data_IF_972609427067
#
_entry.id   IF_972609427067
#
_cell.length_a   1.000
_cell.length_b   1.000
_cell.length_c   1.000
_cell.angle_alpha   90.00
_cell.angle_beta   90.00
_cell.angle_gamma   90.00
#
_symmetry.space_group_name_H-M   'P 1'
#
loop_
_entity.id
_entity.type
_entity.pdbx_description
1 polymer ?
#
# COMPACT_ATOMS: atom_id res chain seq x y z
N UNK A 1 72.99 0.14 7.76
CA UNK A 1 72.49 -0.15 6.10
C UNK A 1 71.64 -1.42 6.56
N UNK A 2 70.40 -1.52 7.21
CA UNK A 2 69.50 -1.19 5.70
C UNK A 2 69.06 -2.12 5.19
N UNK A 3 67.76 -3.04 5.33
CA UNK A 3 66.45 -2.19 5.22
C UNK A 3 65.75 -3.93 5.88
N UNK A 4 64.57 -3.51 6.16
CA UNK A 4 63.65 -4.27 7.00
C UNK A 4 62.73 -4.60 5.97
N UNK A 5 61.98 -6.29 6.52
CA UNK A 5 60.81 -7.04 6.36
C UNK A 5 59.41 -6.15 5.25
N UNK A 6 59.33 -6.89 4.52
CA UNK A 6 58.05 -7.08 4.21
C UNK A 6 56.77 -7.39 4.76
N UNK A 7 55.94 -6.72 5.10
CA UNK A 7 54.88 -6.90 5.61
C UNK A 7 53.77 -6.33 5.44
N UNK A 8 52.72 -6.50 4.36
CA UNK A 8 51.85 -6.15 4.17
C UNK A 8 50.81 -5.96 5.31
N UNK A 9 50.40 -4.93 6.20
CA UNK A 9 49.44 -4.47 6.51
C UNK A 9 48.79 -3.16 6.09
N UNK A 10 48.08 -3.74 4.87
CA UNK A 10 47.10 -2.41 4.33
C UNK A 10 45.96 -1.74 5.79
N UNK A 11 46.50 -0.86 5.74
CA UNK A 11 45.81 -0.07 6.85
C UNK A 11 44.08 -0.05 5.87
N UNK A 12 43.07 -1.08 6.32
CA UNK A 12 42.02 -1.36 5.75
C UNK A 12 41.13 0.26 6.30
N UNK A 13 41.03 1.01 5.98
CA UNK A 13 40.49 1.94 5.93
C UNK A 13 39.04 1.52 5.76
N UNK A 14 38.49 1.03 7.47
CA UNK A 14 37.11 0.71 7.33
C UNK A 14 36.48 2.05 7.26
N UNK A 15 36.16 2.90 5.64
CA UNK A 15 35.37 3.55 5.24
C UNK A 15 33.98 2.53 5.49
N UNK A 16 33.06 2.71 6.33
CA UNK A 16 32.12 2.54 7.19
C UNK A 16 31.01 3.54 6.10
N UNK A 17 30.42 2.78 4.91
CA UNK A 17 29.15 2.91 4.30
C UNK A 17 27.89 3.32 5.70
N UNK A 18 28.19 4.51 5.96
CA UNK A 18 26.77 4.89 6.82
C UNK A 18 25.83 4.83 5.90
N UNK A 19 25.55 3.34 5.62
CA UNK A 19 24.02 3.39 4.53
C UNK A 19 22.85 4.28 4.86
N UNK A 20 22.80 5.26 4.94
CA UNK A 20 21.58 6.50 4.85
C UNK A 20 20.51 6.03 3.66
N UNK A 21 20.23 4.68 4.04
CA UNK A 21 19.38 4.17 2.84
C UNK A 21 17.72 4.84 3.33
N UNK A 22 17.92 5.91 2.91
CA UNK A 22 15.95 6.24 2.92
C UNK A 22 15.50 5.37 2.31
N UNK A 23 14.39 4.64 2.88
CA UNK A 23 13.64 3.96 2.76
C UNK A 23 13.01 4.94 1.63
N UNK A 24 12.80 4.31 0.58
CA UNK A 24 11.95 4.99 -0.90
C UNK A 24 11.09 5.14 -0.44
N UNK A 25 10.42 6.49 -0.39
CA UNK A 25 8.97 6.60 -0.35
C UNK A 25 7.50 5.42 0.02
N UNK A 26 7.22 4.74 0.79
CA UNK A 26 6.17 3.87 0.42
C UNK A 26 5.30 4.33 -0.80
N UNK A 27 5.24 3.54 -2.13
CA UNK A 27 4.44 3.26 -3.51
C UNK A 27 2.97 3.39 -2.96
N UNK A 28 2.38 4.33 -1.95
CA UNK A 28 1.08 4.33 -1.56
C UNK A 28 0.34 4.61 -2.92
N UNK A 29 0.22 5.27 -3.94
CA UNK A 29 -0.41 5.46 -5.16
C UNK A 29 -0.33 4.02 -5.94
N UNK A 30 0.41 3.66 -5.90
CA UNK A 30 0.95 1.87 -6.78
C UNK A 30 0.03 1.31 -5.58
N UNK A 31 0.18 1.13 -4.37
CA UNK A 31 -1.17 0.11 -3.12
C UNK A 31 -2.13 -0.03 -3.49
N UNK A 32 -2.10 1.66 -3.10
CA UNK A 32 -3.86 1.89 -3.42
C UNK A 32 -4.54 1.44 -4.86
N UNK A 33 -3.35 1.35 -5.74
CA UNK A 33 -4.28 1.31 -7.53
C UNK A 33 -4.51 -0.07 -7.37
N UNK A 34 -3.44 -0.99 -6.59
CA UNK A 34 -3.53 -2.75 -6.55
C UNK A 34 -4.86 -2.89 -5.71
N UNK A 35 -5.05 -2.61 -4.63
CA UNK A 35 -6.26 -2.78 -3.57
C UNK A 35 -7.47 -2.77 -4.33
N UNK A 36 -7.63 -1.29 -4.83
CA UNK A 36 -8.95 -0.85 -6.06
C UNK A 36 -9.28 -2.08 -6.65
N UNK A 37 -7.84 -2.35 -7.60
CA UNK A 37 -7.93 -3.77 -8.64
C UNK A 37 -9.02 -4.51 -8.14
N UNK A 38 -8.45 -5.08 -6.92
CA UNK A 38 -8.81 -6.59 -6.11
C UNK A 38 -10.53 -5.93 -5.81
N UNK A 39 -10.99 -4.76 -5.38
CA UNK A 39 -12.04 -4.22 -4.71
C UNK A 39 -13.33 -4.20 -6.09
N UNK A 40 -12.30 -4.33 -7.37
CA UNK A 40 -13.27 -3.87 -8.23
C UNK A 40 -13.58 -5.33 -8.42
N UNK A 41 -13.29 -6.31 -8.42
CA UNK A 41 -13.46 -7.49 -8.53
C UNK A 41 -14.83 -8.40 -7.82
N UNK A 42 -14.72 -7.76 -6.79
CA UNK A 42 -15.98 -7.86 -5.49
C UNK A 42 -16.87 -7.35 -5.87
N UNK A 43 -17.00 -6.00 -6.07
CA UNK A 43 -17.80 -5.16 -7.13
C UNK A 43 -18.61 -5.31 -7.89
N UNK A 44 -18.02 -5.90 -8.69
CA UNK A 44 -18.77 -6.57 -10.29
C UNK A 44 -19.33 -8.05 -9.21
N UNK A 45 -18.54 -8.82 -8.91
CA UNK A 45 -19.56 -9.91 -8.29
C UNK A 45 -20.33 -9.75 -7.47
N UNK A 46 -21.23 -9.11 -6.63
CA UNK A 46 -21.56 -8.16 -5.92
C UNK A 46 -22.70 -8.08 -6.80
N UNK A 47 -22.57 -7.55 -8.30
CA UNK A 47 -23.58 -7.38 -8.65
C UNK A 47 -24.17 -5.97 -9.12
N UNK A 48 -23.41 -4.91 -7.75
CA UNK A 48 -23.25 -3.68 -7.87
C UNK A 48 -22.39 -2.70 -9.28
N UNK A 49 -23.32 -1.54 -9.47
CA UNK A 49 -22.79 -0.37 -10.66
C UNK A 49 -22.00 0.63 -9.99
N UNK A 50 -20.88 0.93 -9.70
CA UNK A 50 -20.46 2.01 -9.56
C UNK A 50 -21.35 3.24 -10.52
N UNK A 51 -21.34 4.21 -9.84
CA UNK A 51 -22.03 5.58 -10.53
C UNK A 51 -20.39 6.26 -11.55
N UNK A 52 -20.85 6.81 -12.78
CA UNK A 52 -20.20 7.16 -13.47
C UNK A 52 -18.92 8.14 -12.90
N UNK A 53 -19.49 9.21 -12.30
CA UNK A 53 -18.82 9.88 -11.47
C UNK A 53 -17.52 9.13 -10.72
N UNK A 54 -17.84 8.03 -10.27
CA UNK A 54 -16.98 7.69 -9.28
C UNK A 54 -16.16 6.47 -9.84
N UNK A 55 -14.41 6.40 -9.48
CA UNK A 55 -13.58 5.76 -9.90
C UNK A 55 -13.25 5.06 -8.65
N UNK A 56 -13.04 3.66 -8.79
CA UNK A 56 -13.18 2.55 -7.94
C UNK A 56 -11.87 3.13 -6.77
N UNK A 57 -10.58 3.56 -6.97
CA UNK A 57 -9.49 4.61 -6.51
C UNK A 57 -10.33 5.60 -5.09
N UNK A 58 -11.12 6.19 -5.80
CA UNK A 58 -11.89 7.40 -5.06
C UNK A 58 -12.81 6.98 -4.60
N UNK A 59 -13.83 6.13 -4.51
CA UNK A 59 -14.44 5.15 -3.49
C UNK A 59 -13.79 4.90 -2.68
N UNK A 60 -12.21 3.50 -2.51
CA UNK A 60 -11.81 3.52 -1.45
C UNK A 60 -11.18 4.34 -0.88
N UNK A 61 -10.54 5.62 -1.02
CA UNK A 61 -10.51 6.63 -0.61
C UNK A 61 -11.75 7.26 0.19
N UNK A 62 -12.74 7.29 -0.14
CA UNK A 62 -13.80 7.77 0.21
C UNK A 62 -14.05 6.85 1.82
N UNK A 63 -14.02 5.36 1.53
CA UNK A 63 -14.65 4.56 2.76
C UNK A 63 -13.19 4.37 3.61
N UNK A 64 -12.14 4.74 3.52
CA UNK A 64 -10.71 4.14 4.23
C UNK A 64 -10.97 5.82 4.70
N UNK A 65 -10.86 7.18 4.05
CA UNK A 65 -10.71 8.36 4.92
C UNK A 65 -9.28 8.79 4.44
N UNK A 66 -9.29 10.14 3.66
CA UNK A 66 -8.09 10.70 3.24
C UNK A 66 -7.01 10.80 4.68
N UNK A 67 -7.73 10.72 5.77
CA UNK A 67 -6.88 11.52 7.07
C UNK A 67 -6.52 10.32 7.33
N UNK A 68 -6.92 8.67 7.72
CA UNK A 68 -6.46 7.90 8.19
C UNK A 68 -5.54 7.44 6.40
N UNK A 69 -6.29 7.25 5.77
CA UNK A 69 -4.89 7.09 4.29
C UNK A 69 -3.80 7.85 4.79
N UNK A 70 -3.77 8.87 4.95
CA UNK A 70 -2.31 9.82 5.14
C UNK A 70 -1.78 9.33 6.45
N UNK A 71 -2.33 9.04 7.25
CA UNK A 71 -1.89 8.73 8.93
C UNK A 71 -1.83 7.10 8.88
N UNK A 72 -2.23 6.37 8.10
CA UNK A 72 -1.76 4.53 7.88
C UNK A 72 -1.11 4.63 6.79
N UNK A 73 0.18 5.03 7.02
CA UNK A 73 1.04 4.45 7.02
C UNK A 73 0.94 2.60 5.94
N UNK A 74 1.57 2.34 4.98
CA UNK A 74 1.95 0.96 4.15
C UNK A 74 1.67 0.31 4.78
N UNK A 75 1.36 -0.27 6.21
CA UNK A 75 1.03 -1.46 6.62
C UNK A 75 -0.41 -1.77 6.53
N UNK A 76 -1.39 -0.34 6.53
CA UNK A 76 -2.81 -0.64 6.72
C UNK A 76 -3.28 -1.04 5.50
N UNK A 77 -2.66 -0.28 4.10
CA UNK A 77 -3.46 -0.88 3.07
C UNK A 77 -2.93 -2.23 2.57
N UNK A 78 -1.39 -3.16 3.39
CA UNK A 78 -0.81 -4.23 3.50
C UNK A 78 -2.08 -4.63 3.88
N UNK A 79 -2.41 -4.61 5.29
CA UNK A 79 -3.37 -5.03 5.97
C UNK A 79 -4.62 -5.87 5.19
N UNK A 80 -5.16 -4.55 4.82
CA UNK A 80 -5.95 -4.59 3.97
C UNK A 80 -5.63 -5.73 2.83
N UNK A 81 -5.26 -5.54 1.95
CA UNK A 81 -4.79 -6.52 0.87
C UNK A 81 -4.88 -7.82 1.50
N UNK A 82 -4.41 -8.57 2.22
CA UNK A 82 -3.88 -9.83 2.76
C UNK A 82 -5.46 -10.14 3.36
N UNK A 83 -6.28 -9.06 4.17
CA UNK A 83 -7.53 -9.56 4.70
C UNK A 83 -8.78 -10.05 3.68
N UNK A 84 -8.98 -8.94 2.34
CA UNK A 84 -9.31 -9.24 1.24
C UNK A 84 -8.69 -10.45 0.47
N UNK A 85 -7.53 -11.00 0.46
CA UNK A 85 -7.05 -12.11 0.12
C UNK A 85 -7.49 -12.97 0.76
N UNK A 86 -7.87 -13.42 2.12
CA UNK A 86 -7.79 -14.57 2.75
C UNK A 86 -9.79 -14.29 3.13
N UNK A 87 -10.16 -13.27 3.39
CA UNK A 87 -11.77 -13.25 3.34
C UNK A 87 -12.66 -12.46 2.57
N UNK A 88 -11.77 -12.46 1.09
CA UNK A 88 -12.93 -12.16 0.06
C UNK A 88 -13.91 -11.28 0.03
N UNK A 89 -15.10 -11.68 0.10
CA UNK A 89 -16.47 -10.45 0.15
C UNK A 89 -16.51 -9.91 1.48
N UNK A 90 -16.31 -10.98 2.34
CA UNK A 90 -16.59 -10.62 3.93
C UNK A 90 -15.41 -9.94 4.57
N UNK A 91 -14.31 -9.61 3.95
CA UNK A 91 -13.21 -8.64 4.54
C UNK A 91 -14.03 -7.08 4.77
N UNK A 92 -13.99 -6.55 5.85
CA UNK A 92 -14.42 -5.52 6.72
C UNK A 92 -14.55 -4.36 5.78
N UNK A 93 -13.21 -4.27 4.90
CA UNK A 93 -13.35 -3.14 4.26
C UNK A 93 -14.48 -3.32 2.59
N UNK A 94 -14.42 -4.54 2.13
CA UNK A 94 -15.25 -5.37 1.27
C UNK A 94 -16.97 -4.69 1.61
N UNK A 95 -17.35 -4.42 2.91
CA UNK A 95 -18.57 -4.75 2.98
C UNK A 95 -18.35 -3.22 3.03
N UNK A 96 -18.40 -2.71 4.16
CA UNK A 96 -17.96 -1.09 3.90
C UNK A 96 -18.05 -0.54 2.51
N UNK A 97 -17.24 -0.82 1.50
CA UNK A 97 -17.32 -0.42 -0.39
C UNK A 97 -18.55 -1.02 -0.36
N UNK A 98 -18.91 -1.94 -0.38
CA UNK A 98 -20.31 -1.94 -0.99
C UNK A 98 -21.41 -1.48 -0.17
N UNK A 99 -21.76 -1.26 0.79
CA UNK A 99 -22.59 -0.62 1.69
C UNK A 99 -22.30 1.17 0.93
N UNK A 100 -21.28 1.52 0.87
CA UNK A 100 -20.96 2.60 0.35
C UNK A 100 -21.52 3.30 -1.24
N UNK A 101 -21.57 2.16 -1.69
CA UNK A 101 -22.01 1.87 -3.44
C UNK A 101 -23.43 2.03 -3.23
N UNK A 102 -23.80 1.25 -2.25
CA UNK A 102 -25.66 1.42 -2.47
C UNK A 102 -26.05 2.88 -1.69
N UNK A 103 -25.02 3.87 -0.92
CA UNK A 103 -25.59 4.93 -0.43
C UNK A 103 -25.20 5.63 -1.64
N UNK A 104 -24.51 5.86 -2.20
CA UNK A 104 -24.54 6.55 -3.42
C UNK A 104 -25.73 6.24 -4.21
N UNK A 105 -25.82 4.92 -4.80
CA UNK A 105 -26.69 4.75 -5.53
C UNK A 105 -28.45 5.36 -5.05
N UNK A 106 -28.60 5.46 -3.61
CA UNK A 106 -29.71 5.93 -3.49
C UNK A 106 -29.90 7.04 -3.66
N UNK A 107 -28.78 7.76 -3.20
CA UNK A 107 -28.79 9.21 -3.23
C UNK A 107 -28.50 9.90 -4.78
N UNK A 108 -28.40 9.12 -5.96
CA UNK A 108 -28.39 9.77 -7.39
C UNK A 108 -29.43 8.96 -7.64
#
# INVERSE_FOLDING_TARGET
MLSDTMSLDSLSSTSSTRSDAESAPPDFEGGLNRISNEYTKWVRRSGRQLPPEWTMPDLVRAVIGDDRIALCMPGFLTNDYYDVMLHGQNAWLCEQILNFIDLINYVF
#
